data_IF_412603962604
#
_entry.id   IF_412603962604
#
_cell.length_a   1.000
_cell.length_b   1.000
_cell.length_c   1.000
_cell.angle_alpha   90.00
_cell.angle_beta   90.00
_cell.angle_gamma   90.00
#
_symmetry.space_group_name_H-M   'P 1'
#
loop_
_entity.id
_entity.type
_entity.pdbx_description
1 polymer ?
#
# COMPACT_ATOMS: atom_id res chain seq x y z
N UNK A 1 4.85 -27.46 -7.00
CA UNK A 1 6.69 -26.44 -7.58
C UNK A 1 6.41 -25.71 -6.48
N UNK A 2 7.22 -24.97 -5.64
CA UNK A 2 7.33 -24.74 -4.14
C UNK A 2 7.43 -23.41 -4.85
N UNK A 3 5.95 -22.45 -4.60
CA UNK A 3 6.15 -20.72 -5.11
C UNK A 3 7.87 -19.97 -4.37
N UNK A 4 8.51 -19.74 -4.73
CA UNK A 4 9.85 -19.46 -4.01
C UNK A 4 9.29 -17.92 -4.01
N UNK A 5 9.44 -17.77 -2.62
CA UNK A 5 8.97 -16.65 -2.14
C UNK A 5 9.37 -15.44 -3.02
N UNK A 6 8.25 -14.20 -2.95
CA UNK A 6 9.39 -12.76 -4.28
C UNK A 6 9.48 -11.53 -3.16
N UNK A 7 10.35 -10.98 -2.73
CA UNK A 7 10.50 -10.05 -1.41
C UNK A 7 11.17 -8.94 -1.92
N UNK A 8 10.82 -7.54 -2.16
CA UNK A 8 11.31 -6.94 -2.50
C UNK A 8 11.38 -5.42 -1.50
N UNK A 9 12.37 -5.24 -1.19
CA UNK A 9 12.72 -3.93 -0.03
C UNK A 9 12.26 -2.31 -0.47
N UNK A 10 11.85 -2.13 -0.33
CA UNK A 10 11.14 -0.44 -0.53
C UNK A 10 11.74 0.25 0.47
N UNK A 11 12.69 1.48 0.22
CA UNK A 11 13.52 2.26 1.26
C UNK A 11 13.48 3.19 0.93
N UNK A 12 12.51 4.13 1.85
CA UNK A 12 11.95 5.56 1.70
C UNK A 12 13.29 6.61 2.80
N UNK A 13 13.73 7.22 2.06
CA UNK A 13 14.36 8.55 2.24
C UNK A 13 13.56 9.36 3.25
N UNK A 14 14.73 10.66 3.92
CA UNK A 14 13.89 11.58 4.52
C UNK A 14 11.94 11.81 5.08
N UNK A 15 12.14 10.45 6.17
CA UNK A 15 10.52 10.30 6.80
C UNK A 15 10.88 10.20 8.41
N UNK A 16 10.26 11.29 8.29
CA UNK A 16 10.54 11.55 9.74
C UNK A 16 9.64 10.83 10.66
N UNK A 17 8.38 10.29 10.45
CA UNK A 17 7.43 9.81 11.04
C UNK A 17 7.36 8.08 11.03
N UNK A 18 6.97 7.56 11.73
CA UNK A 18 6.52 6.25 11.29
C UNK A 18 4.93 6.39 10.49
N UNK A 19 5.14 5.92 9.71
CA UNK A 19 3.80 5.37 8.59
C UNK A 19 2.55 5.10 9.56
N UNK A 20 1.25 5.00 9.59
CA UNK A 20 0.02 4.42 9.95
C UNK A 20 -0.39 3.18 8.96
N UNK A 21 -0.44 3.85 7.88
CA UNK A 21 -0.79 2.66 6.73
C UNK A 21 0.42 2.70 5.46
N UNK A 22 0.23 1.40 4.98
CA UNK A 22 0.52 1.03 4.10
C UNK A 22 0.66 0.46 3.08
N UNK A 23 0.35 0.90 1.79
CA UNK A 23 -0.92 0.11 0.50
C UNK A 23 0.28 0.11 -0.52
N UNK A 24 0.04 -1.23 -1.17
CA UNK A 24 0.65 -1.40 -2.22
C UNK A 24 -0.21 -1.31 -3.47
N UNK A 25 -0.20 -1.26 -4.73
CA UNK A 25 -0.89 -1.10 -5.87
C UNK A 25 -0.68 -1.60 -7.20
N UNK A 26 -1.21 -2.85 -7.21
CA UNK A 26 -0.18 -3.48 -8.83
C UNK A 26 -1.82 -2.98 -10.13
N UNK A 27 -1.12 -2.36 -11.04
CA UNK A 27 -1.68 -2.03 -11.96
C UNK A 27 -1.59 -2.75 -13.36
N UNK A 28 -2.93 -3.36 -13.76
CA UNK A 28 -2.70 -4.24 -15.13
C UNK A 28 -3.61 -3.28 -16.46
N UNK A 29 -3.01 -4.63 -17.39
CA UNK A 29 -3.81 -3.14 -18.88
C UNK A 29 -5.19 -4.06 -18.64
N UNK A 30 -5.65 -3.21 -18.99
CA UNK A 30 -7.29 -3.77 -19.36
C UNK A 30 -7.73 -4.38 -20.89
N UNK A 31 -8.41 -4.86 -20.53
CA UNK A 31 -9.08 -5.76 -22.09
C UNK A 31 -9.08 -5.17 -23.62
N UNK A 32 -9.59 -3.75 -23.05
CA UNK A 32 -9.92 -2.80 -24.20
C UNK A 32 -9.00 -1.69 -24.19
N UNK A 33 -8.22 -0.94 -25.01
CA UNK A 33 -7.03 -0.14 -25.10
C UNK A 33 -7.55 1.20 -24.67
N UNK A 34 -8.52 1.89 -24.48
CA UNK A 34 -9.63 2.74 -24.37
C UNK A 34 -10.38 2.83 -22.83
N UNK A 35 -10.12 1.65 -22.47
CA UNK A 35 -10.45 1.30 -20.62
C UNK A 35 -9.75 1.88 -19.54
N UNK A 36 -9.98 2.27 -18.67
CA UNK A 36 -8.78 2.62 -17.74
C UNK A 36 -8.29 1.68 -17.55
N UNK A 37 -6.89 1.14 -16.83
CA UNK A 37 -6.33 0.68 -16.11
C UNK A 37 -7.17 -0.24 -15.05
N UNK A 38 -6.40 -1.45 -15.24
CA UNK A 38 -7.39 -2.37 -13.71
C UNK A 38 -6.14 -1.96 -12.40
N UNK A 39 -6.67 -1.79 -11.36
CA UNK A 39 -5.47 -1.53 -10.18
C UNK A 39 -6.32 -2.27 -9.06
N UNK A 40 -5.41 -2.87 -8.23
CA UNK A 40 -5.23 -3.52 -6.91
C UNK A 40 -4.64 -3.07 -6.25
N UNK A 41 -5.65 -2.83 -5.34
CA UNK A 41 -4.83 -1.84 -3.47
C UNK A 41 -4.79 -3.31 -2.59
N UNK A 42 -3.38 -3.87 -2.17
CA UNK A 42 -3.18 -4.47 -1.11
C UNK A 42 -2.93 -3.81 0.27
N UNK A 43 -3.75 -3.92 1.43
CA UNK A 43 -3.19 -2.69 2.65
C UNK A 43 -2.38 -4.02 3.35
N UNK A 44 -0.77 -3.60 3.67
CA UNK A 44 0.12 -3.64 4.68
C UNK A 44 -0.20 -4.03 5.38
N UNK A 45 0.04 -5.29 6.69
CA UNK A 45 0.04 -4.94 8.12
C UNK A 45 0.89 -4.61 8.67
N UNK A 46 1.97 -4.98 8.45
CA UNK A 46 3.67 -4.34 8.59
C UNK A 46 3.40 -3.23 8.09
N UNK A 47 3.56 -2.07 8.57
CA UNK A 47 4.04 -0.70 8.11
C UNK A 47 5.59 -0.86 8.20
N UNK A 48 6.32 -1.66 7.87
CA UNK A 48 8.07 -1.21 8.04
C UNK A 48 8.24 -1.11 9.11
N UNK A 49 9.87 -0.74 8.96
CA UNK A 49 10.65 -0.42 10.39
C UNK A 49 11.60 0.58 10.34
N UNK A 50 12.00 1.61 10.83
CA UNK A 50 13.33 2.31 10.60
C UNK A 50 14.62 1.94 10.65
N UNK A 51 15.63 2.37 9.98
CA UNK A 51 16.91 1.95 9.57
C UNK A 51 17.68 3.17 9.12
N UNK A 52 18.11 3.62 10.22
CA UNK A 52 18.79 4.98 10.41
C UNK A 52 17.71 6.17 10.01
N UNK A 53 18.38 6.96 9.11
CA UNK A 53 17.22 7.80 8.50
C UNK A 53 16.49 7.31 7.40
N UNK A 54 16.20 5.88 7.48
CA UNK A 54 15.42 5.63 6.13
C UNK A 54 14.17 4.52 7.04
N UNK A 55 13.28 4.88 6.39
CA UNK A 55 12.02 3.89 6.77
C UNK A 55 12.03 3.19 5.34
N UNK A 56 12.11 1.34 6.29
CA UNK A 56 12.43 -0.08 5.14
C UNK A 56 11.10 -0.48 5.63
N UNK A 57 10.43 -0.49 3.73
CA UNK A 57 9.35 -1.60 4.17
C UNK A 57 9.38 -2.76 3.31
N UNK A 58 9.10 -4.12 3.47
CA UNK A 58 9.24 -4.88 2.84
C UNK A 58 7.77 -5.91 2.34
N UNK A 59 8.02 -5.74 0.89
CA UNK A 59 6.65 -6.11 -0.05
C UNK A 59 6.86 -7.33 -0.53
N UNK A 60 5.91 -8.36 0.03
CA UNK A 60 5.92 -9.55 -0.80
C UNK A 60 5.16 -10.27 -1.43
N UNK A 61 5.40 -9.59 -3.49
CA UNK A 61 4.20 -9.88 -4.45
C UNK A 61 3.59 -10.73 -4.52
N UNK A 62 4.42 -11.88 -4.00
CA UNK A 62 4.19 -13.65 -4.29
C UNK A 62 3.18 -14.17 -3.29
N UNK A 63 2.80 -13.31 -2.64
CA UNK A 63 1.73 -13.67 -1.43
C UNK A 63 0.82 -12.47 -1.09
N UNK A 64 0.39 -11.54 -2.17
CA UNK A 64 -0.34 -10.56 -2.36
C UNK A 64 -1.29 -10.86 -3.45
N UNK A 65 -0.67 -12.04 -4.25
CA UNK A 65 -1.85 -12.72 -5.67
C UNK A 65 -2.78 -12.97 -5.22
N UNK A 66 -3.43 -13.12 -3.95
CA UNK A 66 -4.61 -14.18 -4.18
C UNK A 66 -5.51 -12.77 -3.70
N UNK A 67 -4.76 -11.77 -2.48
CA UNK A 67 -5.55 -10.74 -2.65
C UNK A 67 -6.39 -9.46 -3.70
N UNK A 68 -4.91 -9.59 -4.40
CA UNK A 68 -4.37 -9.22 -5.76
C UNK A 68 -6.37 -9.33 -7.15
N UNK A 69 -6.28 -10.54 -6.95
CA UNK A 69 -7.39 -11.65 -7.98
C UNK A 69 -8.56 -11.63 -7.13
N UNK A 70 -9.03 -11.09 -6.18
CA UNK A 70 -9.66 -10.87 -5.26
C UNK A 70 -10.47 -9.50 -5.49
N UNK A 71 -9.29 -8.64 -5.29
CA UNK A 71 -9.59 -7.47 -5.48
C UNK A 71 -10.37 -7.29 -6.75
N UNK A 72 -9.71 -7.41 -7.87
CA UNK A 72 -9.69 -7.31 -9.27
C UNK A 72 -11.12 -8.02 -9.65
N UNK A 73 -11.46 -8.97 -8.82
CA UNK A 73 -12.89 -9.72 -8.73
C UNK A 73 -12.46 -11.00 -9.96
N UNK A 74 -11.61 -11.28 -10.28
CA UNK A 74 -11.00 -12.53 -11.49
C UNK A 74 -10.66 -13.91 -10.89
N UNK A 75 -10.58 -14.73 -12.22
CA UNK A 75 -10.13 -16.52 -11.68
C UNK A 75 -9.11 -16.19 -11.23
N UNK A 76 -8.65 -17.21 -10.94
CA UNK A 76 -6.79 -18.02 -10.53
C UNK A 76 -6.30 -17.63 -11.84
N UNK A 77 -6.96 -18.60 -12.73
CA UNK A 77 -6.40 -18.59 -14.29
C UNK A 77 -6.50 -17.34 -15.27
N UNK A 78 -6.84 -15.79 -14.45
CA UNK A 78 -6.78 -14.97 -15.54
C UNK A 78 -5.87 -13.81 -15.95
N UNK A 79 -5.23 -14.29 -17.44
CA UNK A 79 -3.62 -13.71 -18.24
C UNK A 79 -4.04 -12.30 -17.84
N UNK A 80 -3.31 -11.54 -16.99
CA UNK A 80 -3.23 -10.27 -16.66
C UNK A 80 -2.29 -9.63 -16.95
N UNK A 81 -2.04 -8.73 -17.63
CA UNK A 81 -0.48 -8.45 -17.88
C UNK A 81 -0.02 -7.00 -16.85
N UNK A 82 0.51 -7.45 -16.03
CA UNK A 82 1.36 -6.47 -15.36
C UNK A 82 2.00 -5.33 -15.95
N UNK A 83 1.71 -4.19 -15.63
CA UNK A 83 2.48 -3.19 -16.19
C UNK A 83 3.32 -2.25 -15.12
N UNK A 84 2.99 -2.44 -14.06
CA UNK A 84 3.89 -1.84 -12.72
C UNK A 84 3.15 -2.22 -11.40
N UNK A 85 3.77 -1.88 -10.32
CA UNK A 85 3.90 -1.53 -8.96
C UNK A 85 3.43 -0.08 -8.63
N UNK A 86 2.90 -0.17 -7.30
CA UNK A 86 3.86 1.33 -6.57
C UNK A 86 2.77 0.85 -5.24
N UNK A 87 3.37 2.21 -4.13
CA UNK A 87 3.40 2.15 -2.96
C UNK A 87 3.19 3.18 -2.80
N UNK A 88 2.24 3.40 -1.50
CA UNK A 88 1.90 4.66 -0.82
C UNK A 88 1.75 4.24 0.26
N UNK A 89 2.98 5.46 1.31
CA UNK A 89 2.70 5.39 2.57
C UNK A 89 1.93 6.24 2.78
N UNK A 90 0.93 6.42 4.28
CA UNK A 90 0.18 7.32 4.70
C UNK A 90 0.27 7.46 6.17
N UNK A 91 0.95 9.34 6.55
CA UNK A 91 1.74 9.09 7.56
C UNK A 91 0.27 10.48 8.26
N UNK A 92 0.25 10.35 9.37
CA UNK A 92 -0.60 11.20 10.30
C UNK A 92 0.38 12.26 10.90
N UNK A 93 0.11 13.44 11.99
CA UNK A 93 0.89 13.92 13.39
C UNK A 93 0.21 12.67 14.46
N UNK A 94 1.11 12.99 15.02
CA UNK A 94 0.46 11.44 16.35
C UNK A 94 -0.93 12.03 17.23
N UNK A 95 -0.72 13.52 17.23
CA UNK A 95 -2.85 13.49 17.58
C UNK A 95 -4.02 13.32 16.77
N UNK A 96 -3.59 12.67 15.67
CA UNK A 96 -4.44 12.40 14.65
C UNK A 96 -4.39 11.21 14.90
N UNK A 97 -3.52 9.89 15.27
CA UNK A 97 -3.43 8.09 15.23
C UNK A 97 -5.04 8.07 16.00
N UNK A 98 -5.38 6.98 15.14
CA UNK A 98 -6.27 6.35 15.83
C UNK A 98 -6.07 5.41 17.48
N UNK A 99 -6.94 6.16 18.40
CA UNK A 99 -6.43 5.29 19.63
C UNK A 99 -6.63 3.70 19.09
N UNK A 100 -5.65 2.58 19.28
CA UNK A 100 -5.65 1.24 18.87
C UNK A 100 -5.43 0.74 17.79
N UNK A 101 -5.05 2.04 16.87
CA UNK A 101 -4.24 1.61 15.23
C UNK A 101 -5.70 1.64 14.09
N UNK A 102 -6.85 1.63 14.82
CA UNK A 102 -8.07 1.29 13.65
C UNK A 102 -8.62 2.59 13.84
N UNK A 103 -8.56 2.92 12.15
CA UNK A 103 -9.57 4.14 12.17
C UNK A 103 -11.02 4.00 12.09
N UNK A 104 -11.89 4.65 13.58
CA UNK A 104 -13.34 4.74 13.44
C UNK A 104 -13.86 6.29 12.69
N UNK A 105 -14.89 6.36 12.27
CA UNK A 105 -15.42 7.40 11.73
C UNK A 105 -16.20 8.05 13.18
N UNK A 106 -16.37 7.39 14.06
CA UNK A 106 -17.41 7.63 14.97
C UNK A 106 -16.61 8.45 16.65
N UNK A 107 -15.06 7.57 16.71
CA UNK A 107 -14.19 7.86 17.16
C UNK A 107 -13.53 9.37 17.04
N UNK A 108 -13.66 10.19 16.02
CA UNK A 108 -13.41 11.70 15.32
C UNK A 108 -14.32 12.55 16.12
N UNK A 109 -15.78 12.14 16.57
CA UNK A 109 -16.66 13.15 16.89
C UNK A 109 -16.46 12.87 18.44
N UNK A 110 -16.42 12.23 19.38
CA UNK A 110 -15.93 11.95 20.56
C UNK A 110 -14.75 12.96 21.18
N UNK A 111 -14.82 14.10 22.07
CA UNK A 111 -13.80 14.88 23.12
C UNK A 111 -12.95 14.28 23.60
N UNK A 112 -12.32 14.61 23.54
CA UNK A 112 -10.98 13.55 24.18
C UNK A 112 -10.52 12.34 24.12
N UNK A 113 -11.11 11.98 22.89
CA UNK A 113 -10.28 10.55 22.57
C UNK A 113 -9.06 10.47 21.75
N UNK A 114 -8.82 11.77 20.94
CA UNK A 114 -7.94 12.15 20.49
C UNK A 114 -7.24 13.45 20.95
N UNK A 115 -5.78 13.65 21.12
CA UNK A 115 -5.36 14.74 21.43
C UNK A 115 -5.53 16.30 20.92
N UNK A 116 -6.03 16.08 19.76
CA UNK A 116 -6.36 16.88 18.78
C UNK A 116 -7.42 18.07 19.11
N UNK A 117 -8.07 17.75 20.14
CA UNK A 117 -8.97 18.61 20.70
C UNK A 117 -8.83 18.46 22.06
N UNK A 118 -8.57 20.28 22.06
CA UNK A 118 -8.12 21.07 23.61
C UNK A 118 -10.05 21.40 23.36
N UNK A 119 -10.84 22.19 24.36
CA UNK A 119 -11.55 23.18 24.98
C UNK A 119 -12.37 23.33 23.88
N UNK A 120 -12.87 22.09 22.71
CA UNK A 120 -13.80 22.68 21.76
C UNK A 120 -12.81 23.14 20.47
N UNK A 121 -12.06 23.34 20.05
CA UNK A 121 -11.15 23.51 19.20
C UNK A 121 -10.16 22.68 18.79
N UNK A 122 -10.52 22.33 17.38
CA UNK A 122 -9.69 21.07 16.68
C UNK A 122 -8.29 21.76 16.25
N UNK A 123 -7.66 21.11 16.35
CA UNK A 123 -5.74 21.60 15.46
C UNK A 123 -6.08 21.16 14.23
N UNK A 124 -5.81 21.75 12.86
CA UNK A 124 -5.39 21.06 12.10
C UNK A 124 -4.42 20.36 11.86
N UNK A 125 -4.57 18.92 11.70
CA UNK A 125 -3.40 17.87 11.36
C UNK A 125 -3.24 18.18 10.17
N UNK A 126 -1.76 17.57 9.94
CA UNK A 126 -1.24 16.98 8.33
C UNK A 126 -1.30 15.58 7.92
N UNK A 127 -2.25 15.42 7.01
CA UNK A 127 -1.84 13.65 6.53
C UNK A 127 -0.80 14.11 5.29
N UNK A 128 0.28 13.21 5.47
CA UNK A 128 1.25 13.72 4.08
C UNK A 128 0.77 12.00 3.42
N UNK A 129 0.99 11.98 2.52
CA UNK A 129 0.69 10.84 1.64
C UNK A 129 2.31 10.60 0.79
N UNK A 130 3.05 9.92 0.86
CA UNK A 130 4.39 9.65 -0.36
C UNK A 130 4.05 7.81 -1.27
N UNK A 131 4.46 8.40 -2.29
CA UNK A 131 3.75 7.35 -3.33
C UNK A 131 5.17 7.71 -3.75
N UNK A 132 5.16 6.31 -4.13
CA UNK A 132 6.45 5.69 -5.49
C UNK A 132 6.08 4.81 -6.34
N UNK A 133 6.45 4.77 -7.20
CA UNK A 133 5.90 3.64 -8.48
C UNK A 133 7.12 3.22 -9.64
N UNK A 134 7.16 1.79 -9.27
CA UNK A 134 8.09 1.03 -10.28
C UNK A 134 7.63 -0.28 -11.17
N UNK A 135 8.72 -0.64 -11.56
CA UNK A 135 8.33 -1.60 -12.71
C UNK A 135 8.86 -3.05 -12.38
N UNK A 136 8.74 -4.10 -12.67
CA UNK A 136 9.68 -5.39 -12.47
C UNK A 136 9.87 -5.74 -13.61
N UNK A 137 11.14 -6.33 -13.65
CA UNK A 137 11.85 -6.87 -14.83
C UNK A 137 10.56 -8.54 -15.06
N UNK A 138 10.76 -8.76 -16.31
CA UNK A 138 9.86 -10.00 -16.68
C UNK A 138 9.86 -11.31 -16.04
N UNK A 139 11.05 -11.48 -15.60
CA UNK A 139 11.61 -12.42 -15.16
C UNK A 139 10.86 -12.59 -13.70
N UNK A 140 10.43 -11.99 -12.73
CA UNK A 140 9.83 -11.99 -11.75
C UNK A 140 7.93 -11.54 -12.02
N UNK A 141 7.84 -10.89 -13.25
CA UNK A 141 6.24 -10.89 -13.28
C UNK A 141 5.81 -12.08 -13.67
N UNK A 142 6.49 -12.76 -14.65
CA UNK A 142 5.95 -14.38 -14.87
C UNK A 142 6.12 -15.00 -13.87
N UNK A 143 6.86 -15.02 -12.73
CA UNK A 143 7.30 -15.54 -11.78
C UNK A 143 5.89 -15.51 -10.77
N UNK A 144 5.49 -14.20 -10.48
CA UNK A 144 4.16 -14.09 -9.71
C UNK A 144 2.84 -14.53 -10.30
N UNK A 145 3.25 -14.94 -11.75
CA UNK A 145 2.13 -15.78 -12.43
C UNK A 145 1.38 -14.38 -13.40
N UNK A 146 1.87 -13.74 -13.64
CA UNK A 146 1.64 -12.52 -14.54
C UNK A 146 2.06 -12.49 -15.47
N UNK A 147 1.54 -12.23 -16.88
CA UNK A 147 2.16 -11.62 -18.24
C UNK A 147 3.18 -10.59 -18.31
N UNK A 148 4.35 -10.57 -19.02
CA UNK A 148 4.64 -9.46 -19.38
C UNK A 148 4.29 -8.57 -20.37
N UNK A 149 4.46 -7.19 -20.47
CA UNK A 149 4.09 -5.96 -21.74
C UNK A 149 5.09 -6.35 -22.73
N UNK A 150 4.76 -6.89 -23.63
CA UNK A 150 5.38 -6.73 -24.86
C UNK A 150 6.00 -5.65 -25.58
#
# INVERSE_FOLDING_TARGET
MGSQRIVQEVRWEDIDFPPFRVEVWYRFMNARPFDPFLEAVVTYPDVGRQDGDTWVVQVTPSQDRDDVLEALGVSEDAALVLLGMGMRLTMSDEQWRPPGGVFDPELLVQPGIFSNVENGFGFFGSVNQYVVEWVLDREVVERLGYQYPE
#
